data_IF_755569186290
#
_entry.id   IF_755569186290
#
_cell.length_a   1.000
_cell.length_b   1.000
_cell.length_c   1.000
_cell.angle_alpha   90.00
_cell.angle_beta   90.00
_cell.angle_gamma   90.00
#
_symmetry.space_group_name_H-M   'P 1'
#
loop_
_entity.id
_entity.type
_entity.pdbx_description
1 polymer ?
#
# COMPACT_ATOMS: atom_id res chain seq x y z
N UNK A 1 -21.66 -10.43 -5.25
CA UNK A 1 -20.73 -9.97 -6.13
C UNK A 1 -19.72 -8.62 -5.65
N UNK A 2 -20.55 -7.89 -5.12
CA UNK A 2 -19.18 -6.58 -4.72
C UNK A 2 -18.36 -7.05 -3.78
N UNK A 3 -19.12 -8.40 -2.94
CA UNK A 3 -18.12 -8.45 -1.62
C UNK A 3 -17.51 -9.60 -2.49
N UNK A 4 -17.60 -10.35 -3.26
CA UNK A 4 -16.84 -11.36 -3.71
C UNK A 4 -16.18 -10.56 -4.78
N UNK A 5 -15.88 -9.78 -4.93
CA UNK A 5 -14.57 -8.60 -5.85
C UNK A 5 -15.28 -8.73 -7.19
N UNK A 6 -15.88 -9.13 -7.77
CA UNK A 6 -16.82 -9.82 -9.10
C UNK A 6 -16.91 -8.42 -10.07
N UNK A 7 -16.87 -7.23 -9.24
CA UNK A 7 -16.72 -5.75 -10.03
C UNK A 7 -16.61 -5.12 -8.61
N UNK A 8 -16.32 -3.80 -9.34
CA UNK A 8 -16.56 -2.81 -8.12
C UNK A 8 -17.54 -1.98 -8.11
N UNK A 9 -18.06 -2.19 -7.37
CA UNK A 9 -19.18 -1.10 -7.23
C UNK A 9 -20.06 -0.66 -5.56
N UNK A 10 -21.17 -0.15 -5.43
CA UNK A 10 -22.04 0.34 -4.53
C UNK A 10 -23.71 0.29 -4.49
N UNK A 11 -23.99 -0.22 -3.36
CA UNK A 11 -25.79 -0.34 -3.51
C UNK A 11 -26.43 1.01 -3.16
N UNK A 12 -26.89 1.90 -4.04
CA UNK A 12 -27.70 2.91 -3.20
C UNK A 12 -29.26 2.50 -2.73
N UNK A 13 -29.73 2.18 -1.64
CA UNK A 13 -31.00 1.66 -1.55
C UNK A 13 -31.72 2.82 -1.48
N UNK A 14 -31.05 3.99 -1.22
CA UNK A 14 -32.24 5.53 -1.20
C UNK A 14 -32.70 5.57 -2.43
N UNK A 15 -32.10 5.79 -3.64
CA UNK A 15 -31.92 5.89 -5.19
C UNK A 15 -32.53 4.67 -5.68
N UNK A 16 -32.44 3.37 -5.21
CA UNK A 16 -32.95 2.42 -5.59
C UNK A 16 -31.89 1.43 -6.67
N UNK A 17 -30.31 2.14 -7.06
CA UNK A 17 -29.52 1.65 -8.20
C UNK A 17 -28.50 0.93 -7.55
N UNK A 18 -27.73 0.07 -8.61
CA UNK A 18 -26.81 -0.27 -8.38
C UNK A 18 -25.40 0.74 -9.28
N UNK A 19 -24.76 1.52 -8.17
CA UNK A 19 -23.74 1.93 -8.67
C UNK A 19 -22.42 1.13 -9.50
N UNK A 20 -21.79 0.95 -10.72
CA UNK A 20 -20.90 0.09 -10.81
C UNK A 20 -19.59 1.25 -11.27
N UNK A 21 -18.67 1.39 -11.05
CA UNK A 21 -17.61 1.47 -11.16
C UNK A 21 -16.34 1.01 -11.87
N UNK A 22 -15.50 1.83 -12.82
CA UNK A 22 -14.41 1.32 -13.68
C UNK A 22 -13.23 0.86 -12.46
N UNK A 23 -12.56 -0.27 -12.82
CA UNK A 23 -11.58 -0.92 -11.61
C UNK A 23 -10.74 -0.09 -11.52
N UNK A 24 -10.26 0.30 -10.18
CA UNK A 24 -9.46 0.82 -9.35
C UNK A 24 -8.23 0.84 -10.10
N UNK A 25 -7.05 1.98 -10.97
CA UNK A 25 -5.99 1.66 -11.05
C UNK A 25 -5.20 1.53 -10.09
N UNK A 26 -4.29 0.37 -9.89
CA UNK A 26 -3.26 0.13 -8.81
C UNK A 26 -2.30 1.51 -8.62
N UNK A 27 -2.15 2.22 -8.27
CA UNK A 27 -1.62 3.11 -8.00
C UNK A 27 -0.10 2.40 -7.48
N UNK A 28 1.06 2.95 -7.88
CA UNK A 28 2.56 2.07 -7.56
C UNK A 28 2.51 3.24 -6.55
N UNK A 29 2.34 3.99 -6.67
CA UNK A 29 3.12 5.16 -5.54
C UNK A 29 3.09 4.54 -4.14
N UNK A 30 2.50 3.69 -3.63
CA UNK A 30 1.87 3.19 -2.54
C UNK A 30 2.89 1.88 -2.08
N UNK A 31 2.82 1.08 -2.37
CA UNK A 31 3.98 0.29 -2.34
C UNK A 31 5.56 0.85 -2.88
N UNK A 32 5.93 1.99 -3.46
CA UNK A 32 7.47 2.05 -4.07
C UNK A 32 7.57 2.80 -2.70
N UNK A 33 6.74 3.89 -1.81
CA UNK A 33 6.96 4.74 -0.50
C UNK A 33 7.03 3.81 0.46
N UNK A 34 5.81 2.24 0.64
CA UNK A 34 6.97 1.39 1.64
C UNK A 34 7.93 0.67 1.66
N UNK A 35 8.16 0.43 0.30
CA UNK A 35 9.91 0.06 0.35
C UNK A 35 10.88 0.93 -0.21
N UNK A 36 10.29 1.93 0.05
CA UNK A 36 11.64 3.31 0.61
C UNK A 36 11.72 3.13 1.78
N UNK A 37 10.60 3.42 2.65
CA UNK A 37 10.86 3.32 4.17
C UNK A 37 11.53 2.44 5.14
N UNK A 38 10.89 0.70 4.10
CA UNK A 38 11.80 -0.29 4.75
C UNK A 38 13.14 -0.26 4.06
N UNK A 39 13.28 -0.40 3.39
CA UNK A 39 15.03 0.26 2.97
C UNK A 39 15.84 1.24 3.90
N UNK A 40 15.31 2.54 4.18
CA UNK A 40 15.76 3.36 5.21
C UNK A 40 15.86 2.79 6.26
N UNK A 41 15.01 1.87 6.91
CA UNK A 41 15.54 1.34 7.86
C UNK A 41 16.93 0.29 8.26
N UNK A 42 16.55 -0.54 7.04
CA UNK A 42 17.72 -1.50 6.78
C UNK A 42 19.06 -0.20 6.87
N UNK A 43 19.31 0.93 6.04
CA UNK A 43 20.10 1.50 6.12
C UNK A 43 20.72 2.13 7.77
N UNK A 44 19.89 2.18 7.79
CA UNK A 44 19.97 2.85 9.58
C UNK A 44 20.38 1.68 10.13
N UNK A 45 19.87 0.59 10.19
CA UNK A 45 21.16 -0.47 10.61
C UNK A 45 22.21 -0.75 10.73
N UNK A 46 22.50 -0.71 8.69
CA UNK A 46 23.85 -0.88 8.92
C UNK A 46 24.51 0.05 9.07
N UNK A 47 24.47 1.23 9.17
CA UNK A 47 25.01 2.48 10.05
C UNK A 47 25.59 2.52 11.50
N UNK A 48 24.53 1.65 12.14
CA UNK A 48 24.71 1.87 13.38
C UNK A 48 25.66 0.80 13.68
N UNK A 49 25.53 -0.72 12.91
CA UNK A 49 26.39 -1.63 12.83
C UNK A 49 28.42 -1.35 12.71
N UNK A 50 28.21 -0.61 11.48
CA UNK A 50 29.18 -0.03 10.92
C UNK A 50 30.00 0.60 12.45
N UNK A 51 28.86 1.91 13.10
CA UNK A 51 29.23 2.66 13.79
C UNK A 51 30.15 2.21 14.90
N UNK A 52 29.09 1.05 15.43
CA UNK A 52 29.56 0.09 16.67
C UNK A 52 30.99 -0.83 16.48
N UNK A 53 31.15 -1.13 15.17
CA UNK A 53 32.52 -2.17 14.88
C UNK A 53 33.90 -0.95 14.74
N UNK A 54 33.47 0.34 14.79
CA UNK A 54 34.58 1.66 14.96
C UNK A 54 35.03 1.78 16.27
N UNK A 55 34.00 1.39 17.13
CA UNK A 55 34.23 1.97 18.56
C UNK A 55 34.64 1.21 19.07
N UNK A 56 35.05 -0.50 19.14
CA UNK A 56 35.69 -1.20 19.15
C UNK A 56 36.89 -1.48 18.87
#
# INVERSE_FOLDING_TARGET
MILDRKFAGTLDQGAGCLIIFDDPKADAIFPATLETISNMGKVVDSLFMRSASIMA
#
